data_IF_070595162265
#
_entry.id   IF_070595162265
#
_cell.length_a   1.000
_cell.length_b   1.000
_cell.length_c   1.000
_cell.angle_alpha   90.00
_cell.angle_beta   90.00
_cell.angle_gamma   90.00
#
_symmetry.space_group_name_H-M   'P 1'
#
loop_
_entity.id
_entity.type
_entity.pdbx_description
1 polymer ?
#
# COMPACT_ATOMS: atom_id res chain seq x y z
N UNK A 1 -4.19 -6.91 -17.64
CA UNK A 1 -3.02 -7.16 -16.57
C UNK A 1 -3.16 -7.72 -15.41
N UNK A 2 -2.90 -8.30 -14.46
CA UNK A 2 -3.55 -8.09 -13.02
C UNK A 2 -2.82 -7.28 -12.44
N UNK A 3 -2.96 -6.53 -11.01
CA UNK A 3 -2.69 -5.39 -10.27
C UNK A 3 -1.34 -6.03 -9.51
N UNK A 4 -0.40 -5.01 -9.52
CA UNK A 4 0.75 -5.01 -9.03
C UNK A 4 1.36 -3.83 -7.66
N UNK A 5 1.90 -4.17 -6.81
CA UNK A 5 2.81 -3.03 -6.23
C UNK A 5 4.34 -3.51 -6.47
N UNK A 6 5.03 -2.83 -7.18
CA UNK A 6 6.38 -2.99 -7.71
C UNK A 6 7.06 -1.87 -7.08
N UNK A 7 8.44 -2.42 -6.66
CA UNK A 7 9.43 -1.56 -6.01
C UNK A 7 10.38 -1.47 -6.88
N UNK A 8 10.80 -0.26 -7.13
CA UNK A 8 11.99 0.41 -7.43
C UNK A 8 13.25 1.29 -7.35
N UNK A 9 14.95 0.86 -7.73
CA UNK A 9 15.55 1.47 -7.79
C UNK A 9 15.42 3.03 -7.17
N UNK A 10 14.77 3.62 -8.44
CA UNK A 10 15.17 4.64 -9.15
C UNK A 10 13.48 4.68 -9.83
N UNK A 11 12.87 5.62 -9.59
CA UNK A 11 11.54 6.50 -10.90
C UNK A 11 12.63 6.09 -12.69
N UNK A 12 11.87 5.09 -13.47
CA UNK A 12 12.45 5.12 -14.49
C UNK A 12 11.44 5.95 -15.42
N UNK A 13 12.39 6.69 -15.95
CA UNK A 13 12.05 8.23 -17.02
C UNK A 13 11.55 7.42 -18.42
N UNK A 14 10.19 7.02 -19.48
CA UNK A 14 10.31 6.34 -20.39
C UNK A 14 10.74 7.16 -21.35
N UNK A 15 11.43 6.68 -22.47
CA UNK A 15 11.28 5.24 -23.14
C UNK A 15 12.42 4.17 -23.00
N UNK A 16 12.70 3.69 -21.22
CA UNK A 16 13.62 3.41 -21.15
C UNK A 16 13.35 1.56 -21.74
N UNK A 17 14.04 1.08 -22.24
CA UNK A 17 13.85 -0.31 -22.90
C UNK A 17 13.46 -1.47 -21.89
N UNK A 18 12.65 -2.93 -21.55
CA UNK A 18 12.48 -3.34 -20.98
C UNK A 18 13.77 -4.27 -20.07
N UNK A 19 15.07 -4.28 -20.26
CA UNK A 19 16.25 -4.75 -19.72
C UNK A 19 16.42 -3.97 -18.14
N UNK A 20 15.99 -2.48 -19.00
CA UNK A 20 16.48 -1.53 -17.54
C UNK A 20 15.64 -1.36 -16.54
N UNK A 21 14.38 -1.55 -17.05
CA UNK A 21 13.31 -1.30 -16.00
C UNK A 21 13.23 -3.36 -15.15
N UNK A 22 13.73 -4.68 -15.43
CA UNK A 22 13.90 -5.03 -15.17
C UNK A 22 15.08 -4.97 -14.07
N UNK A 23 16.12 -4.32 -14.45
CA UNK A 23 17.61 -4.04 -13.49
C UNK A 23 16.73 -3.12 -12.38
N UNK A 24 15.88 -2.28 -12.23
CA UNK A 24 15.45 -1.34 -11.32
C UNK A 24 14.26 -2.01 -10.57
N UNK A 25 13.55 -3.16 -10.83
CA UNK A 25 12.74 -3.49 -10.24
C UNK A 25 13.71 -4.67 -8.81
N UNK A 26 12.82 -4.21 -7.61
CA UNK A 26 13.82 -4.76 -6.61
C UNK A 26 12.81 -5.83 -5.77
N UNK A 27 11.48 -6.02 -5.96
CA UNK A 27 9.93 -6.51 -5.40
C UNK A 27 9.10 -6.31 -6.07
N UNK A 28 8.37 -7.10 -6.02
CA UNK A 28 7.05 -7.19 -6.94
C UNK A 28 5.78 -7.80 -5.79
N UNK A 29 5.01 -7.61 -5.50
CA UNK A 29 3.62 -8.30 -4.30
C UNK A 29 2.16 -8.05 -4.93
N UNK A 30 1.26 -8.50 -4.55
CA UNK A 30 -0.27 -8.40 -4.81
C UNK A 30 -0.66 -6.85 -3.74
N UNK A 31 -1.00 -5.74 -4.32
CA UNK A 31 -1.69 -4.67 -3.90
C UNK A 31 -2.83 -4.90 -2.99
N UNK A 32 -3.49 -5.74 -2.86
CA UNK A 32 -4.91 -5.99 -2.16
C UNK A 32 -4.94 -5.81 -0.96
N UNK A 33 -3.94 -5.94 0.03
CA UNK A 33 -4.14 -5.99 1.14
C UNK A 33 -3.85 -4.24 1.78
N UNK A 34 -3.25 -3.75 0.81
CA UNK A 34 -3.18 -1.81 0.92
C UNK A 34 -4.78 -1.39 0.23
N UNK A 35 -4.96 -1.99 -0.69
CA UNK A 35 -6.23 -1.32 -1.55
C UNK A 35 -7.24 -1.64 -0.70
N UNK A 36 -7.56 -2.92 -0.30
CA UNK A 36 -8.73 -2.80 0.53
C UNK A 36 -8.71 -2.34 2.18
N UNK A 37 -7.63 -1.89 2.36
CA UNK A 37 -7.25 -1.29 3.88
C UNK A 37 -8.31 0.03 3.86
N UNK A 38 -7.92 0.60 2.51
CA UNK A 38 -8.73 2.20 2.48
C UNK A 38 -10.07 2.01 2.21
N UNK A 39 -10.96 0.89 1.24
CA UNK A 39 -12.43 0.43 1.40
C UNK A 39 -12.84 0.24 3.08
N UNK A 40 -12.16 -0.28 4.02
CA UNK A 40 -12.53 -0.17 5.08
C UNK A 40 -12.08 0.57 6.26
N UNK A 41 -11.56 1.56 6.05
CA UNK A 41 -11.08 2.25 6.81
C UNK A 41 -12.15 3.22 7.37
N UNK A 42 -12.93 3.63 8.79
CA UNK A 42 -14.06 4.00 8.88
C UNK A 42 -13.62 5.96 8.49
N UNK A 43 -15.07 6.74 7.81
CA UNK A 43 -14.58 7.69 7.37
C UNK A 43 -14.28 8.81 8.25
N UNK A 44 -14.29 8.92 9.49
CA UNK A 44 -13.94 10.04 10.95
C UNK A 44 -12.56 9.38 10.76
N UNK A 45 -11.89 8.53 10.25
CA UNK A 45 -10.26 7.98 10.69
C UNK A 45 -9.84 8.34 9.19
N UNK A 46 -10.37 8.63 7.89
CA UNK A 46 -9.54 9.24 6.82
C UNK A 46 -8.52 10.30 6.70
N UNK A 47 -9.03 11.14 7.84
CA UNK A 47 -8.34 12.29 8.12
C UNK A 47 -7.04 12.01 8.75
N UNK A 48 -6.77 10.75 9.23
CA UNK A 48 -5.48 10.25 9.80
C UNK A 48 -4.53 9.31 8.73
N UNK A 49 -5.24 9.16 7.81
CA UNK A 49 -3.91 8.26 6.93
C UNK A 49 -4.04 8.83 5.22
N UNK A 50 -3.78 9.91 5.41
CA UNK A 50 -3.96 11.11 4.04
C UNK A 50 -3.06 9.84 2.74
N UNK A 51 -2.24 9.51 2.84
CA UNK A 51 -1.22 8.59 1.96
C UNK A 51 -1.72 7.67 1.93
N UNK A 52 -2.21 6.52 2.63
CA UNK A 52 -3.06 5.47 2.48
C UNK A 52 -4.62 5.80 1.67
N UNK A 53 -5.46 6.60 2.26
CA UNK A 53 -6.34 7.14 0.83
C UNK A 53 -6.19 7.54 -0.36
N UNK A 54 -4.65 8.05 -0.72
CA UNK A 54 -4.24 8.61 -1.55
C UNK A 54 -3.45 7.68 -2.71
N UNK A 55 -3.88 6.42 -2.02
CA UNK A 55 -2.91 5.26 -2.93
C UNK A 55 -4.29 3.86 -3.20
N UNK A 56 -5.38 4.36 -2.78
CA UNK A 56 -6.84 4.35 -3.75
C UNK A 56 -7.71 4.64 -4.75
N UNK A 57 -7.79 3.92 -5.98
CA UNK A 57 -7.88 4.70 -6.96
C UNK A 57 -8.95 5.20 -7.46
N UNK A 58 -10.17 4.44 -6.53
CA UNK A 58 -11.54 5.29 -6.27
C UNK A 58 -11.38 6.85 -5.58
N UNK A 59 -10.43 7.25 -4.98
CA UNK A 59 -9.89 8.33 -4.35
C UNK A 59 -8.58 9.23 -4.59
N UNK A 60 -7.97 8.70 -5.43
CA UNK A 60 -7.06 9.15 -6.10
C UNK A 60 -6.87 9.58 -7.42
N UNK A 61 -6.59 11.21 -7.92
CA UNK A 61 -6.68 11.77 -9.34
C UNK A 61 -5.00 11.61 -10.49
N UNK A 62 -4.30 11.35 -9.28
CA UNK A 62 -3.15 10.91 -9.66
C UNK A 62 -2.19 9.67 -10.24
N UNK A 63 -3.57 9.01 -10.56
CA UNK A 63 -2.91 7.57 -11.18
C UNK A 63 -3.19 7.97 -12.90
N UNK A 64 -1.60 7.83 -13.60
CA UNK A 64 -1.53 8.30 -14.80
C UNK A 64 -1.83 6.72 -15.62
N UNK A 65 -2.07 6.38 -16.64
CA UNK A 65 -2.12 5.39 -17.50
C UNK A 65 -2.57 4.06 -16.46
N UNK A 66 -3.24 3.81 -15.58
CA UNK A 66 -3.32 3.12 -14.42
C UNK A 66 -1.87 2.63 -13.41
N UNK A 67 -1.32 3.73 -13.29
CA UNK A 67 -0.21 3.64 -12.59
C UNK A 67 -0.07 5.08 -11.17
N UNK A 68 0.50 4.40 -10.13
CA UNK A 68 0.65 6.00 -9.84
C UNK A 68 1.73 5.35 -8.69
N UNK A 69 3.19 6.30 -8.84
CA UNK A 69 4.24 6.42 -8.51
C UNK A 69 4.08 6.91 -7.31
N UNK A 70 4.93 6.59 -6.29
CA UNK A 70 5.16 7.20 -5.08
C UNK A 70 6.85 7.13 -4.67
N UNK A 71 7.02 8.56 -4.43
CA UNK A 71 8.26 8.89 -4.53
C UNK A 71 9.09 8.17 -2.63
N UNK A 72 10.01 7.68 -2.71
CA UNK A 72 10.82 7.40 -1.11
C UNK A 72 10.03 7.97 -0.19
N UNK A 73 9.72 9.38 0.20
CA UNK A 73 9.30 9.82 1.50
C UNK A 73 7.61 9.58 1.33
N UNK A 74 6.72 9.52 0.14
CA UNK A 74 5.31 8.78 0.18
C UNK A 74 5.53 7.88 0.67
N UNK A 75 6.23 6.35 0.09
CA UNK A 75 6.86 5.48 0.82
C UNK A 75 6.75 4.77 1.81
N UNK A 76 7.73 6.44 2.60
CA UNK A 76 7.49 6.10 4.38
C UNK A 76 6.34 6.72 4.66
N UNK A 77 5.55 7.70 4.02
CA UNK A 77 4.33 8.20 5.07
C UNK A 77 3.59 6.97 4.94
N UNK A 78 3.40 5.93 3.83
CA UNK A 78 2.48 5.01 3.32
C UNK A 78 2.79 3.45 4.64
N UNK A 79 3.98 3.05 4.28
CA UNK A 79 4.42 2.42 5.34
C UNK A 79 4.41 2.99 6.62
N UNK A 80 4.20 3.84 7.61
CA UNK A 80 3.56 4.54 8.76
C UNK A 80 2.19 3.80 8.74
N UNK A 81 1.70 4.95 7.58
CA UNK A 81 0.27 4.75 7.91
C UNK A 81 -0.43 3.26 7.88
N UNK A 82 0.06 2.55 7.23
CA UNK A 82 -0.04 1.08 6.89
C UNK A 82 0.18 0.25 7.98
N UNK A 83 1.14 0.19 8.34
CA UNK A 83 1.81 -0.04 10.14
C UNK A 83 0.85 0.42 11.28
N UNK A 84 0.17 1.79 11.14
CA UNK A 84 -0.81 2.17 11.68
C UNK A 84 -1.83 1.47 11.91
N UNK A 85 -2.22 1.45 10.74
CA UNK A 85 -3.66 0.72 10.29
C UNK A 85 -3.70 -0.82 11.13
N UNK A 86 -2.54 -1.33 10.51
CA UNK A 86 -2.64 -2.85 11.25
C UNK A 86 -2.47 -2.82 13.08
N UNK A 87 -2.00 -1.81 13.63
CA UNK A 87 -1.37 -1.58 14.89
C UNK A 87 -3.45 -1.47 15.46
N UNK A 88 -4.38 -0.81 14.73
CA UNK A 88 -5.50 -0.54 15.03
C UNK A 88 -6.30 -1.64 15.11
N UNK A 89 -6.18 -2.30 13.80
CA UNK A 89 -6.73 -4.11 13.36
C UNK A 89 -6.47 -5.22 14.80
N UNK A 90 -5.16 -4.81 14.99
CA UNK A 90 -4.49 -5.76 16.29
C UNK A 90 -5.42 -5.24 17.76
N UNK A 91 -5.78 -4.08 17.89
CA UNK A 91 -5.92 -3.71 19.06
C UNK A 91 -4.57 -2.96 19.80
N UNK A 92 -3.65 -3.04 19.11
CA UNK A 92 -2.66 -2.51 19.77
C UNK A 92 -2.61 -0.97 20.02
N UNK A 93 -2.86 -0.59 18.90
CA UNK A 93 -3.41 1.43 19.03
C UNK A 93 -5.12 1.07 19.51
N UNK A 94 -5.47 2.12 20.35
CA UNK A 94 -6.73 2.69 20.78
C UNK A 94 -7.80 3.55 19.79
N UNK A 95 -7.87 3.69 19.20
CA UNK A 95 -8.76 5.34 18.62
C UNK A 95 -10.07 5.56 19.41
N UNK A 96 -10.20 6.37 19.95
CA UNK A 96 -11.85 6.39 20.47
C UNK A 96 -12.81 6.18 19.40
N UNK A 97 -14.26 5.36 19.52
CA UNK A 97 -14.66 5.46 18.59
C UNK A 97 -14.62 4.24 17.30
N UNK A 98 -13.72 3.63 17.51
CA UNK A 98 -12.92 2.60 16.77
C UNK A 98 -12.74 1.24 16.96
N UNK A 99 -13.65 0.08 16.58
CA UNK A 99 -13.66 -1.03 16.72
C UNK A 99 -12.16 -1.85 16.46
N UNK A 100 -11.17 -1.97 16.65
CA UNK A 100 -10.16 -2.61 15.82
C UNK A 100 -10.57 -3.78 15.00
N UNK A 101 -11.07 -4.90 16.10
CA UNK A 101 -11.62 -6.30 16.06
C UNK A 101 -12.59 -5.70 14.31
N UNK A 102 -13.64 -5.09 14.75
CA UNK A 102 -14.64 -5.29 13.44
C UNK A 102 -13.81 -4.34 12.48
N UNK A 103 -12.53 -3.65 12.42
CA UNK A 103 -12.13 -3.08 11.51
C UNK A 103 -11.64 -4.76 10.52
N UNK A 104 -10.90 -5.50 11.31
CA UNK A 104 -9.78 -6.70 10.94
C UNK A 104 -11.03 -7.67 10.60
N UNK A 105 -12.21 -7.79 11.35
CA UNK A 105 -13.04 -8.87 10.70
C UNK A 105 -13.82 -8.58 8.98
N UNK A 106 -13.73 -7.19 8.70
CA UNK A 106 -14.32 -5.98 7.55
C UNK A 106 -13.37 -6.38 6.75
N UNK A 107 -11.92 -6.48 7.07
CA UNK A 107 -10.62 -6.29 5.93
C UNK A 107 -10.22 -7.79 5.49
N UNK A 108 -10.49 -9.19 6.74
CA UNK A 108 -10.20 -10.54 6.47
C UNK A 108 -11.30 -11.06 5.42
N UNK A 109 -12.64 -10.25 5.50
CA UNK A 109 -13.59 -11.03 5.05
C UNK A 109 -13.73 -10.98 4.45
N UNK A 110 -13.13 -10.04 3.55
CA UNK A 110 -13.47 -9.66 1.51
C UNK A 110 -11.99 -10.62 0.87
N UNK A 111 -11.18 -10.82 1.98
CA UNK A 111 -9.71 -11.82 1.25
C UNK A 111 -10.73 -13.05 0.34
N UNK A 112 -10.31 -13.28 -0.65
CA UNK A 112 -10.96 -14.63 -0.96
C UNK A 112 -9.53 -15.85 -1.01
N UNK A 113 -8.47 -15.16 -1.05
CA UNK A 113 -7.02 -15.64 -0.64
C UNK A 113 -6.70 -15.65 0.64
N UNK A 114 -5.18 -16.44 0.79
CA UNK A 114 -5.10 -16.30 2.39
C UNK A 114 -4.09 -15.26 2.69
N UNK A 115 -4.95 -14.12 2.99
CA UNK A 115 -4.92 -12.34 3.36
C UNK A 115 -3.71 -12.62 4.47
N UNK A 116 -3.43 -13.47 5.35
CA UNK A 116 -2.10 -13.43 5.91
C UNK A 116 -0.77 -13.22 5.89
N UNK A 117 -0.38 -14.01 4.74
CA UNK A 117 1.04 -14.21 4.38
C UNK A 117 0.94 -12.84 3.44
N UNK A 118 0.43 -12.49 2.80
CA UNK A 118 0.35 -11.28 1.77
C UNK A 118 0.56 -10.18 2.28
N UNK A 119 -0.10 -9.92 3.72
CA UNK A 119 -0.06 -8.37 4.76
C UNK A 119 1.30 -8.79 5.02
N UNK A 120 1.67 -9.53 5.50
CA UNK A 120 3.39 -9.69 6.18
C UNK A 120 4.50 -9.45 5.12
N UNK A 121 3.82 -10.04 3.82
CA UNK A 121 4.93 -9.31 2.80
C UNK A 121 4.65 -8.37 2.19
N UNK A 122 3.75 -7.69 2.29
CA UNK A 122 3.52 -6.47 2.07
C UNK A 122 4.18 -5.43 2.69
N UNK A 123 3.64 -5.73 4.08
CA UNK A 123 4.33 -4.83 5.26
C UNK A 123 5.94 -4.73 5.28
N UNK A 124 6.64 -5.74 4.87
CA UNK A 124 8.01 -6.00 4.72
C UNK A 124 8.48 -5.52 3.62
N UNK A 125 7.67 -5.39 2.54
CA UNK A 125 8.26 -4.53 1.38
C UNK A 125 8.41 -3.38 1.41
N UNK A 126 7.39 -2.54 1.55
CA UNK A 126 7.26 -0.97 2.25
C UNK A 126 8.43 -0.96 3.12
N UNK A 127 8.40 -1.34 4.28
CA UNK A 127 9.26 -0.87 4.82
C UNK A 127 10.82 -1.10 4.73
N UNK A 128 11.00 -2.26 3.92
CA UNK A 128 12.24 -2.11 3.11
C UNK A 128 12.82 -1.11 2.02
N UNK A 129 11.61 -0.78 1.38
CA UNK A 129 11.38 0.03 0.25
C UNK A 129 11.71 1.61 1.08
N UNK A 130 11.19 1.63 2.48
CA UNK A 130 11.62 2.91 2.70
C UNK A 130 12.76 3.20 3.89
N UNK A 131 13.08 2.33 3.83
CA UNK A 131 14.63 2.48 4.38
C UNK A 131 15.27 2.39 3.47
N UNK A 132 15.64 1.75 2.10
CA UNK A 132 16.39 2.03 1.22
C UNK A 132 16.31 3.22 0.00
N UNK A 133 15.39 4.40 0.40
CA UNK A 133 14.84 5.30 -0.34
C UNK A 133 14.37 4.69 -2.01
N UNK A 134 13.53 3.76 -1.96
CA UNK A 134 12.86 3.09 -3.12
C UNK A 134 11.56 3.77 -3.58
N UNK A 135 11.11 3.69 -5.07
CA UNK A 135 10.20 4.15 -5.23
C UNK A 135 9.38 3.30 -5.65
N UNK A 136 7.98 3.22 -5.17
CA UNK A 136 6.75 2.50 -5.44
C UNK A 136 5.83 2.79 -6.71
N UNK A 137 5.56 1.74 -7.86
CA UNK A 137 4.60 1.82 -8.79
C UNK A 137 3.58 1.12 -8.04
N UNK A 138 1.89 1.51 -8.02
CA UNK A 138 1.15 0.84 -7.85
C UNK A 138 0.01 0.59 -9.29
N UNK A 139 0.03 -0.36 -10.06
CA UNK A 139 -0.04 -0.77 -11.61
C UNK A 139 -1.78 -1.53 -11.22
N UNK A 140 -2.57 -1.12 -12.00
CA UNK A 140 -4.08 -1.75 -11.86
C UNK A 140 -4.62 -2.51 -12.94
#
# INVERSE_FOLDING_TARGET
>A
MGQSLQVFRYRPFLPIGDQTLKKALVAETFPQPLLYAVQYLPQDLRSEFPTLIDVCPTTSDRYEDEMLWLSPDEVGSLQREFGRFQQICERNEIIPGVDGAKVKQFWLSSQEHDASSDVGSLSKILRDAALEGHWVCLQL
#
